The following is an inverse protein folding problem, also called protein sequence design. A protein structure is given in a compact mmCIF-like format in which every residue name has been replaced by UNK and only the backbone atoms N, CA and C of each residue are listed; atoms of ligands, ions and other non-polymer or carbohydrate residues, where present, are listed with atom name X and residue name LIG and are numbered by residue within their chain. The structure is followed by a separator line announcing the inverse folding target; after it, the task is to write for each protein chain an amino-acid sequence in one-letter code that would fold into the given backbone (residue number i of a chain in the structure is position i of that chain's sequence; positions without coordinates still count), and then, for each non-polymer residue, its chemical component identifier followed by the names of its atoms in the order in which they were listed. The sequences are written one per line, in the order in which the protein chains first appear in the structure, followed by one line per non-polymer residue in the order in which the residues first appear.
data_IF_971289437149
#
_entry.id   IF_971289437149
#
_cell.length_a   1.000
_cell.length_b   1.000
_cell.length_c   1.000
_cell.angle_alpha   90.00
_cell.angle_beta   90.00
_cell.angle_gamma   90.00
#
_symmetry.space_group_name_H-M   'P 1'
#
loop_
_entity.id
_entity.type
_entity.pdbx_description
1 polymer ?
#
# COMPACT_ATOMS: atom_id res chain seq x y z
N UNK A 1 -14.13 9.66 -33.60
CA UNK A 1 -14.62 10.05 -32.49
C UNK A 1 -13.46 9.17 -31.49
N UNK A 2 -12.49 9.81 -31.25
CA UNK A 2 -11.36 9.19 -30.21
C UNK A 2 -12.04 9.81 -28.58
N UNK A 3 -12.48 8.10 -28.67
CA UNK A 3 -12.47 8.21 -27.14
C UNK A 3 -11.63 8.42 -25.65
N UNK A 4 -11.84 9.80 -25.14
CA UNK A 4 -11.08 10.64 -24.14
C UNK A 4 -10.83 9.53 -23.44
N UNK A 5 -9.39 9.52 -23.48
CA UNK A 5 -8.35 8.26 -22.23
C UNK A 5 -8.83 9.44 -21.17
N UNK A 6 -9.19 9.04 -19.88
CA UNK A 6 -9.95 9.93 -18.67
C UNK A 6 -8.28 9.48 -17.90
N UNK A 7 -7.87 10.74 -17.87
CA UNK A 7 -6.67 10.98 -17.27
C UNK A 7 -6.70 10.28 -15.92
N UNK A 8 -5.77 10.07 -15.55
CA UNK A 8 -5.46 8.68 -14.12
C UNK A 8 -6.25 9.68 -12.94
N UNK A 9 -7.19 9.96 -12.35
CA UNK A 9 -7.47 10.68 -11.50
C UNK A 9 -5.87 10.90 -10.67
N UNK A 10 -5.47 11.81 -10.03
CA UNK A 10 -4.11 12.26 -9.26
C UNK A 10 -4.35 11.35 -8.17
N UNK A 11 -3.68 10.31 -8.00
CA UNK A 11 -4.11 9.10 -6.81
C UNK A 11 -3.94 10.16 -5.64
N UNK A 12 -5.13 10.00 -4.73
CA UNK A 12 -4.93 11.01 -3.27
C UNK A 12 -4.38 10.33 -2.34
N UNK A 13 -3.49 11.20 -1.59
CA UNK A 13 -2.56 10.81 -0.92
C UNK A 13 -3.38 10.54 0.66
N UNK A 14 -2.67 9.75 1.90
CA UNK A 14 -3.42 9.36 2.79
C UNK A 14 -3.42 11.35 3.33
N UNK A 15 -4.32 10.36 4.67
CA UNK A 15 -4.94 11.99 5.49
C UNK A 15 -3.33 12.71 6.07
N UNK A 16 -3.01 14.04 5.53
CA UNK A 16 -2.02 14.94 5.39
C UNK A 16 -1.89 15.12 6.82
N UNK A 17 -2.40 14.83 8.02
CA UNK A 17 -1.95 15.22 9.64
C UNK A 17 -0.54 14.74 10.06
N UNK A 18 -0.91 13.23 10.08
CA UNK A 18 0.10 11.99 9.97
C UNK A 18 1.68 12.29 9.03
N UNK A 19 1.53 12.45 8.17
CA UNK A 19 2.42 12.35 6.87
C UNK A 19 3.33 13.80 7.39
N UNK A 20 2.66 15.29 7.90
CA UNK A 20 3.06 16.75 8.00
C UNK A 20 3.79 16.37 9.39
N UNK A 21 3.36 15.80 10.52
CA UNK A 21 4.03 15.74 11.78
C UNK A 21 5.31 14.54 11.94
N UNK A 22 5.49 13.30 10.84
CA UNK A 22 6.31 12.28 10.69
C UNK A 22 7.11 12.90 9.68
N UNK A 23 6.75 13.70 8.71
CA UNK A 23 7.78 13.91 7.64
C UNK A 23 9.06 14.44 7.56
N UNK A 24 9.71 15.12 8.90
CA UNK A 24 11.03 15.37 9.00
C UNK A 24 11.79 13.75 9.80
N UNK A 25 11.05 13.40 10.17
CA UNK A 25 11.80 12.12 11.40
C UNK A 25 11.72 10.87 10.16
N UNK A 26 11.07 10.98 9.00
CA UNK A 26 11.18 9.85 8.14
C UNK A 26 12.22 10.66 7.20
N UNK A 27 12.09 11.66 6.76
CA UNK A 27 13.08 12.00 5.65
C UNK A 27 14.67 12.04 6.14
N UNK A 28 15.03 11.93 7.59
CA UNK A 28 15.80 11.83 8.55
C UNK A 28 16.39 9.90 8.66
N UNK A 29 15.28 9.35 8.07
CA UNK A 29 15.60 7.81 8.23
C UNK A 29 16.06 6.91 6.99
N UNK A 30 14.98 8.02 5.80
CA UNK A 30 15.18 7.16 4.43
C UNK A 30 16.72 7.90 3.99
N UNK A 31 17.28 9.01 4.66
CA UNK A 31 18.72 9.68 4.13
C UNK A 31 19.87 8.94 4.29
N UNK A 32 19.78 8.53 6.46
CA UNK A 32 20.15 7.89 6.75
C UNK A 32 20.54 6.24 6.04
N UNK A 33 19.31 5.79 5.61
CA UNK A 33 19.31 4.44 4.95
C UNK A 33 20.24 4.21 4.35
N UNK A 34 20.12 5.35 2.94
CA UNK A 34 20.19 5.71 1.96
C UNK A 34 21.72 5.55 1.88
N UNK A 35 22.14 6.69 2.81
CA UNK A 35 23.88 6.66 3.29
C UNK A 35 24.36 5.31 3.25
N UNK A 36 23.81 4.97 4.24
CA UNK A 36 24.78 3.47 4.98
C UNK A 36 24.44 2.30 4.15
N UNK A 37 23.55 2.60 3.34
CA UNK A 37 23.62 1.29 1.84
C UNK A 37 24.01 1.89 0.36
N UNK A 38 24.48 3.08 0.74
CA UNK A 38 25.12 3.61 -0.74
C UNK A 38 24.00 3.24 -1.75
N UNK A 39 23.12 3.61 -1.45
CA UNK A 39 22.18 3.46 -2.57
C UNK A 39 21.01 5.21 -3.10
N UNK A 40 20.90 5.20 -4.04
CA UNK A 40 19.67 5.92 -4.51
C UNK A 40 18.13 5.57 -4.20
N UNK A 41 17.45 6.95 -4.17
CA UNK A 41 15.76 6.60 -3.48
C UNK A 41 15.28 7.23 -4.24
N UNK A 42 15.04 6.89 -5.95
CA UNK A 42 14.28 7.12 -6.40
C UNK A 42 12.61 7.65 -6.08
N UNK A 43 11.90 6.34 -5.07
CA UNK A 43 10.72 6.23 -4.60
C UNK A 43 10.77 6.02 -2.97
N UNK A 44 10.19 7.28 -2.18
CA UNK A 44 10.04 6.87 -0.42
C UNK A 44 8.73 6.90 0.04
N UNK A 45 8.39 6.33 0.31
CA UNK A 45 7.03 6.87 1.32
C UNK A 45 6.37 6.30 2.45
N UNK A 46 5.57 7.17 3.05
CA UNK A 46 5.11 6.87 4.39
C UNK A 46 3.89 5.55 4.59
N UNK A 47 4.01 4.63 5.37
CA UNK A 47 3.04 3.92 5.25
C UNK A 47 3.17 2.69 6.52
N UNK A 48 1.58 1.97 6.44
CA UNK A 48 1.51 1.31 7.94
C UNK A 48 0.22 1.53 8.66
N UNK A 49 -0.08 1.07 9.38
CA UNK A 49 -1.53 1.07 10.18
C UNK A 49 -1.75 2.73 10.73
N UNK A 50 -1.02 3.66 10.94
CA UNK A 50 -1.53 4.71 11.73
C UNK A 50 -1.29 5.94 10.41
N UNK A 51 -0.52 5.30 9.07
CA UNK A 51 -0.35 6.30 7.71
C UNK A 51 -1.25 5.66 7.69
N UNK A 52 -2.25 4.76 7.23
CA UNK A 52 -3.00 4.50 6.75
C UNK A 52 -4.35 5.07 7.17
N UNK A 53 -4.26 5.92 9.14
CA UNK A 53 -5.59 6.26 9.27
C UNK A 53 -6.20 4.99 9.94
N UNK A 54 -5.92 3.91 10.46
CA UNK A 54 -5.62 2.67 11.35
C UNK A 54 -5.25 3.22 12.63
N UNK A 55 -5.76 2.77 13.90
CA UNK A 55 -5.16 3.03 15.20
C UNK A 55 -4.16 1.77 15.09
N UNK A 56 -2.90 2.20 16.20
CA UNK A 56 -1.49 1.03 16.14
C UNK A 56 -1.89 -0.22 16.68
N UNK A 57 -1.59 -0.89 16.37
CA UNK A 57 -1.91 -2.75 16.50
C UNK A 57 -1.17 -2.84 17.64
N UNK A 58 0.36 -2.25 18.10
CA UNK A 58 1.10 -2.26 19.35
C UNK A 58 1.86 -4.09 18.70
N UNK A 59 1.58 -4.01 17.52
CA UNK A 59 2.29 -5.62 16.53
C UNK A 59 2.87 -4.80 15.43
N UNK A 60 2.78 -4.52 14.47
CA UNK A 60 2.69 -3.97 13.54
C UNK A 60 3.47 -2.43 13.84
N UNK A 61 4.60 -2.10 13.14
CA UNK A 61 5.45 -0.84 13.38
C UNK A 61 3.59 0.00 12.98
N UNK A 62 3.64 0.91 13.71
CA UNK A 62 2.46 2.14 13.68
C UNK A 62 2.67 2.81 11.85
N UNK A 63 3.56 3.22 11.96
CA UNK A 63 4.69 3.93 10.70
C UNK A 63 5.92 3.57 10.38
N UNK A 64 6.05 3.16 8.47
CA UNK A 64 7.31 2.24 8.25
C UNK A 64 7.49 3.49 6.96
N UNK A 65 8.70 3.68 6.83
CA UNK A 65 9.23 4.41 5.63
C UNK A 65 8.92 3.06 4.32
N UNK A 66 8.83 3.20 3.51
CA UNK A 66 8.54 2.34 2.41
C UNK A 66 9.49 2.81 1.13
N UNK A 67 10.46 2.19 0.75
CA UNK A 67 11.46 2.96 -0.45
C UNK A 67 11.39 1.83 -1.25
N UNK A 68 11.97 2.27 -2.88
CA UNK A 68 12.48 1.72 -3.97
C UNK A 68 13.45 2.31 -3.92
N UNK A 69 14.48 1.52 -3.72
CA UNK A 69 16.08 1.43 -3.83
C UNK A 69 16.68 1.32 -5.30
N UNK A 70 17.82 2.18 -6.07
CA UNK A 70 18.51 1.80 -6.88
C UNK A 70 20.07 1.70 -6.51
N UNK A 71 20.94 0.51 -6.91
CA UNK A 71 22.09 0.65 -6.65
C UNK A 71 22.88 1.24 -7.36
N UNK A 72 24.05 1.48 -7.62
CA UNK A 72 24.95 1.87 -9.22
C UNK A 72 25.35 0.48 -9.94
N UNK A 73 25.23 0.80 -11.24
CA UNK A 73 24.96 0.06 -12.37
C UNK A 73 26.29 -1.15 -12.13
N UNK A 74 27.30 -1.35 -11.62
CA UNK A 74 28.28 -2.02 -11.81
C UNK A 74 27.80 -3.07 -10.32
N UNK A 75 26.96 -2.94 -9.61
CA UNK A 75 26.73 -3.80 -8.39
C UNK A 75 25.44 -4.81 -9.28
N UNK A 76 25.01 -5.00 -10.19
CA UNK A 76 24.29 -5.71 -10.99
C UNK A 76 25.43 -6.45 -11.82
N UNK A 77 26.32 -6.44 -12.07
CA UNK A 77 27.48 -7.11 -13.05
C UNK A 77 28.37 -7.96 -12.37
N UNK A 78 28.20 -8.56 -11.23
CA UNK A 78 28.73 -9.80 -10.41
C UNK A 78 27.49 -10.76 -10.44
N UNK A 79 28.63 -12.13 -10.56
CA UNK A 79 28.00 -13.04 -10.37
C UNK A 79 26.63 -13.43 -9.46
N UNK A 80 27.31 -12.67 -8.35
CA UNK A 80 26.48 -13.25 -6.35
C UNK A 80 25.46 -11.77 -6.90
N UNK A 81 23.99 -12.40 -6.82
CA UNK A 81 23.11 -11.27 -7.07
C UNK A 81 23.12 -10.23 -5.41
N UNK A 82 22.95 -8.90 -5.38
CA UNK A 82 22.87 -8.52 -4.23
C UNK A 82 21.44 -8.13 -3.57
N UNK A 83 21.57 -8.38 -2.51
CA UNK A 83 20.19 -8.55 -1.71
C UNK A 83 19.49 -7.15 -2.39
N UNK A 84 18.11 -7.99 -2.48
CA UNK A 84 16.62 -7.06 -3.10
C UNK A 84 16.03 -6.24 -2.09
N UNK A 85 15.81 -6.54 -0.82
CA UNK A 85 15.18 -5.83 0.30
C UNK A 85 16.20 -6.02 1.68
N UNK A 86 16.44 -4.73 1.61
CA UNK A 86 17.21 -3.67 3.04
C UNK A 86 16.11 -3.47 3.91
N UNK A 87 16.70 -3.32 5.30
CA UNK A 87 16.00 -2.57 6.34
C UNK A 87 16.67 -2.09 8.00
N UNK A 88 16.11 -0.77 8.13
CA UNK A 88 16.95 -0.23 8.60
C UNK A 88 15.35 -0.23 10.00
N UNK A 89 16.11 -0.83 11.12
CA UNK A 89 15.19 -0.67 12.38
C UNK A 89 14.89 0.53 12.90
N UNK A 90 13.56 1.01 13.24
CA UNK A 90 13.15 2.06 13.98
C UNK A 90 13.97 2.48 15.38
N UNK A 91 14.56 3.83 15.90
CA UNK A 91 14.70 4.14 16.88
C UNK A 91 13.63 5.12 17.58
N UNK A 92 14.03 6.03 18.83
CA UNK A 92 13.20 6.60 19.39
C UNK A 92 13.06 7.66 18.66
N UNK A 93 13.55 8.24 17.92
CA UNK A 93 13.60 9.42 16.70
C UNK A 93 13.55 9.24 15.65
N UNK A 94 13.39 7.82 15.22
CA UNK A 94 13.29 7.77 13.41
C UNK A 94 12.93 6.56 13.17
N UNK A 95 11.61 6.55 12.49
CA UNK A 95 10.41 5.60 12.12
C UNK A 95 11.47 3.99 11.14
N UNK A 96 10.98 2.90 11.82
CA UNK A 96 11.82 1.68 10.39
C UNK A 96 11.73 2.27 9.09
N UNK A 97 12.80 1.67 8.31
CA UNK A 97 12.60 1.57 6.78
C UNK A 97 13.13 0.13 5.96
N UNK A 98 12.06 0.22 5.19
CA UNK A 98 12.10 -1.17 4.23
C UNK A 98 12.19 -0.74 3.05
N UNK A 99 13.57 -1.11 2.62
CA UNK A 99 13.57 -0.70 0.97
C UNK A 99 13.71 -2.17 -0.05
N UNK A 100 13.02 -2.02 -1.16
CA UNK A 100 12.89 -3.41 -2.32
C UNK A 100 13.56 -2.27 -3.31
N UNK A 101 14.43 -3.15 -4.18
CA UNK A 101 15.22 -3.04 -5.08
C UNK A 101 14.36 -2.96 -6.80
N UNK A 102 14.48 -1.47 -7.30
CA UNK A 102 13.57 -1.23 -8.25
C UNK A 102 13.53 -2.04 -9.17
N UNK A 103 14.21 -3.14 -9.46
CA UNK A 103 14.07 -3.85 -10.47
C UNK A 103 13.07 -5.08 -9.79
N UNK A 104 13.07 -5.60 -8.35
CA UNK A 104 12.02 -6.05 -8.00
C UNK A 104 10.86 -5.39 -7.84
N UNK A 105 10.77 -4.07 -7.57
CA UNK A 105 9.53 -3.55 -7.32
C UNK A 105 8.58 -3.46 -8.56
N UNK A 106 9.40 -3.29 -9.70
CA UNK A 106 9.09 -2.74 -11.35
C UNK A 106 8.50 -4.88 -12.01
N UNK A 107 9.20 -5.50 -11.36
CA UNK A 107 8.77 -7.11 -11.91
C UNK A 107 6.96 -7.33 -10.88
N UNK A 108 7.55 -6.62 -9.40
CA UNK A 108 6.40 -7.22 -8.93
C UNK A 108 4.91 -6.43 -9.73
N UNK A 109 4.91 -4.97 -9.71
CA UNK A 109 4.05 -4.02 -10.74
C UNK A 109 3.48 -5.01 -11.51
N UNK A 110 4.20 -6.00 -12.73
CA UNK A 110 4.09 -6.61 -13.66
C UNK A 110 2.93 -7.62 -13.28
N UNK A 111 2.35 -7.87 -11.79
CA UNK A 111 1.87 -8.93 -11.18
C UNK A 111 0.79 -8.40 -11.12
N UNK A 112 0.43 -7.14 -10.53
CA UNK A 112 -0.61 -6.13 -9.42
C UNK A 112 -0.26 -6.14 -7.86
N UNK A 113 1.43 -6.35 -7.83
CA UNK A 113 1.49 -6.81 -6.37
C UNK A 113 0.57 -5.79 -5.50
N UNK A 114 0.05 -5.56 -4.64
CA UNK A 114 -0.84 -4.88 -4.05
C UNK A 114 0.21 -4.26 -3.00
N UNK A 115 1.28 -4.56 -2.27
CA UNK A 115 1.71 -3.51 -1.22
C UNK A 115 2.78 -2.70 -2.26
N UNK A 116 3.63 -3.08 -3.38
CA UNK A 116 3.98 -1.88 -4.52
C UNK A 116 2.70 -0.64 -4.49
N UNK A 117 2.04 -1.04 -4.49
CA UNK A 117 0.70 0.10 -5.28
C UNK A 117 0.47 0.63 -3.56
N UNK A 118 -0.04 0.13 -3.04
CA UNK A 118 0.13 0.84 -1.72
C UNK A 118 1.32 1.55 -1.14
N UNK A 119 2.33 1.70 -1.48
CA UNK A 119 3.72 2.00 -1.52
C UNK A 119 3.66 3.07 -2.79
N UNK A 120 2.96 3.33 -3.77
CA UNK A 120 3.11 4.58 -4.29
C UNK A 120 1.87 5.29 -4.58
N UNK A 121 0.46 4.71 -3.09
CA UNK A 121 -0.60 5.81 -3.35
C UNK A 121 -0.46 5.90 -1.96
N UNK A 122 0.74 5.48 -1.26
CA UNK A 122 0.90 6.51 0.00
C UNK A 122 1.93 7.90 0.10
N UNK A 123 1.84 8.72 1.29
CA UNK A 123 2.63 9.87 1.10
C UNK A 123 3.71 9.47 0.77
N UNK A 124 4.16 10.86 -0.08
CA UNK A 124 5.52 10.92 -0.30
C UNK A 124 6.22 11.23 0.40
N UNK A 125 8.11 10.19 0.54
CA UNK A 125 8.96 11.15 1.64
C UNK A 125 9.77 11.59 0.85
N UNK A 126 10.36 12.94 0.98
CA UNK A 126 11.50 13.92 0.27
C UNK A 126 12.87 13.17 0.38
N UNK A 127 13.61 12.12 -0.28
CA UNK A 127 14.74 11.50 0.34
C UNK A 127 16.18 11.97 -0.64
N UNK A 128 16.53 11.12 -0.45
CA UNK A 128 18.32 11.39 -1.49
C UNK A 128 17.78 10.77 -3.06
N UNK A 129 18.23 11.49 -3.78
CA UNK A 129 17.58 10.36 -5.20
C UNK A 129 16.51 10.25 -5.70
N UNK A 130 15.16 11.03 -4.81
CA UNK A 130 13.70 11.30 -4.97
C UNK A 130 13.55 11.97 -6.60
N UNK A 131 12.67 10.79 -7.08
CA UNK A 131 12.79 11.27 -8.56
C UNK A 131 11.59 11.53 -9.12
N UNK A 132 10.48 12.88 -8.96
CA UNK A 132 9.32 13.45 -9.38
C UNK A 132 8.56 12.48 -10.67
N UNK A 133 10.01 12.16 -11.76
CA UNK A 133 9.60 11.60 -13.00
C UNK A 133 9.53 10.46 -13.08
N UNK A 134 10.63 9.44 -12.29
CA UNK A 134 10.16 8.10 -12.10
C UNK A 134 9.10 7.81 -11.62
N UNK A 135 8.53 8.50 -10.20
CA UNK A 135 7.22 8.23 -9.76
C UNK A 135 6.27 8.61 -11.10
N UNK A 136 6.19 9.34 -11.27
CA UNK A 136 4.82 10.10 -12.00
C UNK A 136 4.67 9.06 -13.68
N UNK A 137 5.99 8.33 -14.15
CA UNK A 137 5.85 7.21 -15.25
C UNK A 137 5.70 6.23 -14.49
N UNK A 138 6.00 5.92 -13.24
CA UNK A 138 5.86 4.38 -12.33
C UNK A 138 4.16 4.31 -12.38
N UNK A 139 3.79 5.49 -11.57
CA UNK A 139 2.17 5.49 -11.40
C UNK A 139 1.34 5.58 -12.70
N UNK A 140 1.41 6.12 -13.88
CA UNK A 140 1.11 5.79 -14.95
C UNK A 140 1.28 4.74 -15.65
N UNK A 141 2.45 4.02 -15.44
CA UNK A 141 2.14 2.30 -16.08
C UNK A 141 1.36 1.49 -15.78
N UNK A 142 1.63 1.75 -14.22
CA UNK A 142 1.03 0.52 -12.73
C UNK A 142 -0.67 1.13 -12.71
N UNK A 143 -1.35 2.55 -13.56
CA UNK A 143 -2.72 2.60 -14.00
C UNK A 143 -3.14 2.23 -14.55
N UNK A 144 -2.30 2.07 -16.02
CA UNK A 144 -2.92 1.53 -17.43
C UNK A 144 -3.05 0.10 -17.63
N UNK A 145 -2.93 -1.04 -16.16
CA UNK A 145 -3.62 -2.45 -16.83
C UNK A 145 -2.92 -2.66 -15.29
N UNK A 146 -3.83 -3.76 -14.81
CA UNK A 146 -3.60 -4.17 -13.70
C UNK A 146 -4.53 -5.16 -13.25
N UNK A 147 -3.98 -6.35 -12.66
CA UNK A 147 -4.73 -7.68 -12.58
C UNK A 147 -5.71 -7.69 -11.55
N UNK A 148 -6.91 -7.44 -11.53
CA UNK A 148 -8.27 -7.41 -10.43
C UNK A 148 -8.01 -8.56 -9.44
N UNK A 149 -7.65 -9.77 -10.41
CA UNK A 149 -7.62 -11.09 -9.83
C UNK A 149 -7.13 -11.73 -8.68
N UNK A 150 -5.57 -10.63 -8.92
CA UNK A 150 -4.62 -10.81 -7.90
C UNK A 150 -4.41 -9.76 -7.05
N UNK A 151 -4.89 -8.66 -7.08
CA UNK A 151 -5.36 -8.04 -6.06
C UNK A 151 -6.63 -8.21 -5.05
N UNK A 152 -7.40 -8.50 -5.96
CA UNK A 152 -8.48 -10.06 -5.03
C UNK A 152 -8.46 -10.70 -3.81
N UNK A 153 -7.69 -11.55 -4.47
CA UNK A 153 -6.57 -12.45 -3.67
C UNK A 153 -6.16 -11.70 -2.79
N UNK A 154 -5.17 -11.30 -3.26
CA UNK A 154 -4.26 -10.62 -1.61
C UNK A 154 -5.02 -9.91 -1.04
N UNK A 155 -5.62 -9.23 -1.13
CA UNK A 155 -6.80 -8.59 0.00
C UNK A 155 -7.95 -9.39 0.62
N UNK A 156 -8.11 -10.08 0.33
CA UNK A 156 -9.05 -11.90 1.07
C UNK A 156 -8.12 -12.44 1.63
N UNK A 157 -6.96 -12.55 1.10
CA UNK A 157 -5.73 -13.43 2.01
C UNK A 157 -5.76 -12.18 3.82
N UNK A 158 -5.42 -11.13 3.45
CA UNK A 158 -5.08 -10.30 4.41
C UNK A 158 -6.63 -10.24 5.05
N UNK A 159 -7.71 -10.08 4.62
CA UNK A 159 -9.12 -10.30 5.46
C UNK A 159 -9.17 -11.52 6.27
N UNK A 160 -8.40 -12.68 5.99
CA UNK A 160 -9.13 -14.20 6.38
C UNK A 160 -7.56 -14.50 7.34
N UNK A 161 -6.53 -13.90 6.94
CA UNK A 161 -5.58 -13.92 8.11
C UNK A 161 -5.70 -13.15 9.52
N UNK A 162 -6.13 -12.01 9.06
CA UNK A 162 -6.96 -11.01 10.38
C UNK A 162 -7.52 -11.77 11.06
N UNK A 163 -8.62 -12.11 10.37
CA UNK A 163 -9.60 -12.57 10.64
C UNK A 163 -8.80 -14.26 11.71
N UNK A 164 -8.75 -15.02 11.17
CA UNK A 164 -7.85 -16.22 11.21
C UNK A 164 -6.94 -15.84 13.13
N UNK A 165 -6.53 -14.81 12.94
CA UNK A 165 -5.60 -14.62 13.98
C UNK A 165 -6.44 -13.90 14.79
N UNK A 166 -7.26 -13.72 15.23
CA UNK A 166 -8.29 -13.36 16.04
C UNK A 166 -8.62 -14.33 17.63
N UNK A 167 -8.13 -13.91 18.34
CA UNK A 167 -7.66 -14.90 19.50
C UNK A 167 -9.50 -14.58 20.32
N UNK A 168 -10.18 -15.14 21.19
CA UNK A 168 -11.43 -14.81 21.74
C UNK A 168 -10.65 -14.09 23.15
N UNK A 169 -9.38 -14.55 23.76
CA UNK A 169 -9.18 -14.33 24.69
C UNK A 169 -8.28 -13.01 25.02
N UNK A 170 -7.93 -11.97 23.61
CA UNK A 170 -7.01 -11.25 23.85
C UNK A 170 -7.58 -9.85 24.32
N UNK A 171 -6.73 -9.00 24.62
CA UNK A 171 -7.01 -7.94 25.12
C UNK A 171 -8.36 -6.82 23.93
N UNK A 172 -8.96 -6.43 24.44
CA UNK A 172 -10.08 -5.62 24.33
C UNK A 172 -9.60 -4.72 22.35
N UNK A 173 -8.61 -4.51 22.99
CA UNK A 173 -7.92 -3.55 21.80
C UNK A 173 -7.21 -4.38 20.55
N UNK A 174 -6.32 -5.03 21.34
CA UNK A 174 -6.05 -6.08 20.21
C UNK A 174 -7.15 -6.91 19.13
N UNK A 175 -8.17 -7.09 19.62
CA UNK A 175 -9.17 -7.74 18.72
C UNK A 175 -9.86 -6.54 18.35
N UNK A 176 -10.33 -5.29 18.46
CA UNK A 176 -10.80 -4.15 17.91
C UNK A 176 -9.65 -3.81 16.60
N UNK A 177 -8.35 -3.67 16.45
CA UNK A 177 -7.42 -3.55 16.02
C UNK A 177 -7.28 -4.67 14.62
N UNK A 178 -7.40 -5.73 15.20
CA UNK A 178 -7.73 -7.25 13.78
C UNK A 178 -8.93 -6.79 13.45
N UNK A 179 -9.59 -6.68 14.11
CA UNK A 179 -11.18 -6.09 13.29
C UNK A 179 -11.04 -4.63 12.72
N UNK A 180 -10.65 -3.80 12.25
CA UNK A 180 -10.27 -3.06 11.45
C UNK A 180 -9.62 -2.95 10.37
N UNK A 181 -8.42 -3.91 10.70
CA UNK A 181 -7.37 -4.65 9.46
C UNK A 181 -8.54 -5.88 8.73
N UNK A 182 -9.55 -6.75 9.39
CA UNK A 182 -10.33 -7.54 8.28
C UNK A 182 -11.28 -6.50 8.02
N UNK A 183 -11.76 -5.50 8.06
CA UNK A 183 -12.96 -4.65 7.40
C UNK A 183 -11.98 -3.92 6.78
N UNK A 184 -11.09 -3.21 6.50
CA UNK A 184 -10.21 -2.39 5.62
C UNK A 184 -9.59 -3.38 4.52
N UNK A 185 -8.83 -4.27 4.68
CA UNK A 185 -9.23 -5.50 3.84
C UNK A 185 -10.39 -5.73 2.93
N UNK A 186 -11.55 -6.29 3.54
CA UNK A 186 -12.56 -6.44 2.72
C UNK A 186 -13.40 -4.80 2.03
N UNK A 187 -13.05 -3.89 2.60
CA UNK A 187 -13.71 -2.63 2.23
C UNK A 187 -12.72 -2.29 0.75
N UNK A 188 -11.36 -3.03 0.59
CA UNK A 188 -10.66 -2.96 -0.56
C UNK A 188 -10.86 -4.07 -1.80
N UNK A 189 -11.44 -4.91 -1.05
CA UNK A 189 -12.41 -6.47 -1.79
C UNK A 189 -13.49 -5.73 -2.62
N UNK A 190 -14.39 -4.74 -1.86
CA UNK A 190 -15.76 -4.45 -2.18
C UNK A 190 -15.02 -3.34 -3.11
N UNK A 191 -14.26 -2.68 -3.17
CA UNK A 191 -13.35 -1.67 -3.82
C UNK A 191 -13.38 -1.89 -5.10
N UNK A 192 -12.72 -3.44 -4.96
CA UNK A 192 -12.03 -3.82 -6.55
C UNK A 192 -13.31 -4.65 -7.69
N UNK A 193 -14.61 -5.13 -6.53
CA UNK A 193 -15.33 -5.35 -7.06
C UNK A 193 -16.23 -4.59 -7.56
N UNK A 194 -16.60 -3.84 -7.49
CA UNK A 194 -17.23 -2.46 -7.75
C UNK A 194 -17.12 -1.52 -8.29
N UNK A 195 -15.53 -1.21 -8.58
CA UNK A 195 -14.90 0.13 -9.31
C UNK A 195 -13.91 -0.82 -10.07
N UNK A 196 -13.54 -0.16 -11.45
CA UNK A 196 -11.76 -0.67 -12.25
C UNK A 196 -11.00 0.47 -12.31
N UNK A 197 -10.77 0.60 -10.80
CA UNK A 197 -9.37 1.16 -10.43
C UNK A 197 -9.32 0.49 -9.28
N UNK A 198 -7.72 0.45 -8.66
CA UNK A 198 -7.00 0.14 -7.39
C UNK A 198 -7.49 0.10 -6.33
N UNK A 199 -7.92 -0.19 -5.46
CA UNK A 199 -8.27 0.58 -4.00
C UNK A 199 -7.27 1.77 -3.50
N UNK A 200 -7.80 2.90 -2.85
CA UNK A 200 -7.21 3.51 -2.20
C UNK A 200 -6.23 2.86 -0.50
N UNK A 201 -5.12 2.78 0.22
CA UNK A 201 -4.73 2.56 1.21
C UNK A 201 -5.24 2.84 2.13
N UNK A 202 -5.72 4.52 2.04
CA UNK A 202 -6.44 4.76 3.23
C UNK A 202 -8.01 4.37 3.47
N UNK A 203 -7.67 4.60 5.20
CA UNK A 203 -8.99 3.87 5.97
C UNK A 203 -10.20 4.69 5.37
N UNK A 204 -10.55 6.17 5.49
CA UNK A 204 -11.60 6.88 5.76
C UNK A 204 -12.02 7.00 3.58
N UNK A 205 -11.01 6.70 2.97
CA UNK A 205 -11.79 6.61 1.79
C UNK A 205 -12.25 5.07 0.75
N UNK A 206 -11.27 4.12 1.91
CA UNK A 206 -11.76 3.11 2.05
C UNK A 206 -13.75 2.53 2.35
N UNK A 207 -13.52 3.15 3.50
CA UNK A 207 -15.58 3.23 4.37
C UNK A 207 -15.67 4.09 3.52
N UNK A 208 -15.34 5.58 2.81
CA UNK A 208 -16.66 5.75 2.38
C UNK A 208 -17.31 5.77 0.73
N UNK A 209 -16.17 4.97 0.45
CA UNK A 209 -16.21 3.93 -1.18
C UNK A 209 -16.89 2.85 -1.04
N UNK A 210 -17.03 2.13 0.48
CA UNK A 210 -17.83 0.63 0.09
C UNK A 210 -19.30 0.67 0.55
N UNK A 211 -19.30 -0.46 0.41
CA UNK A 211 -21.07 -0.68 -0.10
C UNK A 211 -21.43 -1.39 1.55
N UNK A 212 -21.59 -0.57 2.64
CA UNK A 212 -21.75 -0.76 3.86
C UNK A 212 -23.50 -0.17 4.06
N UNK A 213 -24.31 -1.15 4.96
CA UNK A 213 -25.38 -1.02 5.35
C UNK A 213 -25.39 0.46 6.12
N UNK A 214 -26.31 1.08 6.61
CA UNK A 214 -26.25 2.64 7.47
C UNK A 214 -25.56 1.83 8.62
N UNK A 215 -26.79 1.04 9.28
CA UNK A 215 -26.26 0.55 10.74
C UNK A 215 -24.88 0.36 11.00
N UNK A 216 -23.78 0.19 9.58
CA UNK A 216 -22.70 0.10 10.12
C UNK A 216 -21.84 1.55 10.44
N UNK A 217 -22.32 2.31 10.05
CA UNK A 217 -21.72 3.80 10.30
C UNK A 217 -21.26 4.14 11.61
N UNK A 218 -22.25 4.26 12.42
CA UNK A 218 -21.73 3.96 14.26
C UNK A 218 -21.19 3.33 14.87
N UNK A 219 -21.13 1.80 14.27
CA UNK A 219 -20.63 0.49 14.81
C UNK A 219 -18.85 0.93 14.03
N UNK A 220 -18.39 1.59 13.15
CA UNK A 220 -17.23 2.24 12.27
C UNK A 220 -16.95 3.18 13.13
N UNK A 221 -17.70 4.18 13.70
CA UNK A 221 -17.06 5.20 14.30
C UNK A 221 -16.97 5.09 16.12
N UNK A 222 -17.87 3.92 16.64
CA UNK A 222 -17.24 3.38 17.59
C UNK A 222 -15.50 2.80 17.88
N UNK A 223 -15.51 2.11 16.60
CA UNK A 223 -14.07 1.13 16.47
C UNK A 223 -13.20 2.43 16.50
N UNK A 224 -13.27 3.28 15.37
CA UNK A 224 -11.96 4.17 14.96
C UNK A 224 -11.93 5.34 16.77
N UNK A 225 -12.68 5.12 17.99
CA UNK A 225 -12.57 5.69 18.64
C UNK A 225 -11.51 5.05 20.06
N UNK A 226 -12.34 3.55 20.05
CA UNK A 226 -12.09 2.83 21.13
C UNK A 226 -11.98 0.95 20.64
N UNK A 227 -11.91 0.34 21.56
CA UNK A 227 -12.25 -1.08 21.40
C UNK A 227 -14.11 -1.23 21.75
N UNK A 228 -14.52 -2.23 20.83
CA UNK A 228 -15.97 -2.36 20.66
C UNK A 228 -16.29 -3.36 21.94
N UNK A 229 -17.74 -2.85 22.26
CA UNK A 229 -18.32 -3.10 23.22
C UNK A 229 -18.76 -4.62 23.31
N UNK A 230 -18.90 -4.85 22.19
CA UNK A 230 -19.47 -6.37 21.64
C UNK A 230 -18.22 -7.23 20.63
N UNK A 231 -17.68 -8.03 20.52
CA UNK A 231 -16.75 -8.66 20.07
C UNK A 231 -17.57 -8.90 18.49
N UNK A 232 -18.89 -8.93 18.09
CA UNK A 232 -19.48 -9.51 17.27
C UNK A 232 -20.59 -8.16 16.73
N UNK A 233 -20.32 -7.99 16.15
CA UNK A 233 -21.65 -7.14 15.59
C UNK A 233 -22.64 -7.38 14.32
N UNK A 234 -23.84 -7.89 14.28
CA UNK A 234 -24.27 -8.20 13.06
C UNK A 234 -24.59 -7.94 11.83
N UNK A 235 -24.32 -6.67 12.07
CA UNK A 235 -24.23 -5.63 11.02
C UNK A 235 -23.20 -5.75 10.10
N UNK A 236 -22.06 -5.65 10.84
CA UNK A 236 -21.16 -6.01 10.45
C UNK A 236 -20.54 -6.95 9.87
N UNK A 237 -20.77 -8.21 10.39
CA UNK A 237 -20.59 -9.65 9.93
C UNK A 237 -21.64 -10.19 8.81
N UNK A 238 -22.86 -9.59 8.65
CA UNK A 238 -23.63 -9.88 7.63
C UNK A 238 -22.87 -8.62 6.55
N UNK A 239 -22.00 -7.55 6.79
CA UNK A 239 -22.03 -7.45 5.50
C UNK A 239 -20.54 -7.82 5.07
N UNK A 240 -19.68 -9.16 5.99
CA UNK A 240 -18.34 -9.44 5.69
C UNK A 240 -18.70 -10.35 4.90
N UNK A 241 -19.64 -11.51 5.60
CA UNK A 241 -20.39 -12.22 4.63
C UNK A 241 -20.85 -12.11 3.58
N UNK A 242 -21.14 -11.33 3.43
CA UNK A 242 -21.55 -10.52 1.85
C UNK A 242 -20.66 -10.76 0.52
N UNK A 243 -19.95 -9.71 1.38
CA UNK A 243 -18.84 -9.37 0.56
C UNK A 243 -17.62 -10.72 0.34
N UNK A 244 -17.68 -11.95 0.98
CA UNK A 244 -17.10 -12.64 0.91
C UNK A 244 -17.86 -13.72 -0.51
N UNK A 245 -19.19 -13.59 -0.11
CA UNK A 245 -20.01 -14.21 -1.02
C UNK A 245 -19.93 -13.74 -2.73
N UNK A 246 -19.80 -12.18 -2.44
CA UNK A 246 -19.57 -11.56 -3.96
C UNK A 246 -18.56 -11.27 -4.22
N UNK A 247 -17.41 -11.49 -3.90
CA UNK A 247 -16.09 -12.25 -3.95
C UNK A 247 -15.96 -13.75 -4.94
N UNK A 248 -16.60 -14.95 -4.15
CA UNK A 248 -16.74 -16.22 -4.84
C UNK A 248 -17.69 -15.84 -6.00
N UNK A 249 -18.59 -14.81 -6.15
CA UNK A 249 -19.81 -15.02 -6.87
C UNK A 249 -19.26 -14.52 -8.40
N UNK A 250 -18.05 -13.42 -8.37
CA UNK A 250 -18.03 -12.53 -9.00
C UNK A 250 -16.28 -12.19 -9.46
N UNK A 251 -15.72 -13.08 -8.72
CA UNK A 251 -13.94 -12.91 -8.69
C UNK A 251 -13.57 -13.37 -9.93
N UNK A 252 -14.05 -14.54 -10.55
CA UNK A 252 -13.87 -15.61 -11.52
C UNK A 252 -13.61 -14.71 -12.91
N UNK A 253 -15.18 -13.46 -12.91
CA UNK A 253 -15.19 -12.33 -13.82
C UNK A 253 -14.46 -11.43 -14.09
N UNK A 254 -13.53 -11.10 -13.21
CA UNK A 254 -12.47 -10.08 -13.30
C UNK A 254 -11.43 -9.99 -14.32
N UNK A 255 -11.60 -9.07 -15.07
CA UNK A 255 -10.40 -9.22 -16.19
C UNK A 255 -8.87 -8.65 -15.41
N UNK A 256 -8.09 -9.29 -15.63
CA UNK A 256 -6.64 -8.61 -15.74
C UNK A 256 -6.09 -8.42 -16.84
N UNK A 257 -5.15 -7.12 -16.47
CA UNK A 257 -4.37 -6.52 -17.84
C UNK A 257 -2.96 -5.92 -16.97
N UNK A 258 -2.18 -6.01 -17.79
CA UNK A 258 -0.48 -6.09 -17.09
C UNK A 258 0.08 -4.38 -17.54
N UNK A 259 0.74 -3.64 -17.38
CA UNK A 259 1.67 -2.39 -17.79
C UNK A 259 2.78 -3.71 -18.37
N UNK A 260 3.17 -3.09 -19.76
CA UNK A 260 4.30 -3.68 -20.59
C UNK A 260 5.06 -3.58 -20.14
N UNK A 261 5.78 -5.30 -20.61
CA UNK A 261 7.27 -5.32 -19.76
C UNK A 261 7.87 -4.49 -20.51
N UNK A 262 8.12 -3.75 -21.54
CA UNK A 262 8.99 -3.08 -22.61
C UNK A 262 9.31 -1.95 -21.86
N UNK A 263 7.99 -1.49 -21.49
CA UNK A 263 8.02 0.16 -20.92
C UNK A 263 8.48 0.23 -19.48
N UNK A 264 8.56 -1.01 -18.59
CA UNK A 264 8.94 -1.01 -17.27
C UNK A 264 10.38 -1.17 -17.22
N UNK A 265 10.53 -2.09 -18.80
CA UNK A 265 12.15 -2.24 -18.46
C UNK A 265 12.68 -0.74 -19.57
N UNK A 266 12.06 -0.04 -19.85
CA UNK A 266 12.73 1.31 -20.26
C UNK A 266 12.43 2.35 -18.96
N UNK A 267 11.47 2.27 -17.88
CA UNK A 267 11.46 3.25 -16.90
C UNK A 267 12.86 2.69 -15.98
N UNK A 268 13.08 1.04 -15.80
CA UNK A 268 14.00 0.71 -15.25
C UNK A 268 15.53 1.59 -15.53
N UNK A 269 15.59 0.99 -17.11
CA UNK A 269 16.74 1.90 -17.49
C UNK A 269 17.23 2.80 -17.31
N UNK A 270 16.23 3.80 -17.58
CA UNK A 270 15.89 5.52 -16.97
C UNK A 270 16.71 5.76 -15.52
N UNK A 271 16.70 4.79 -14.26
CA UNK A 271 17.17 5.22 -13.26
C UNK A 271 18.52 5.05 -13.49
N UNK A 272 19.31 4.80 -14.18
CA UNK A 272 21.00 4.74 -14.13
C UNK A 272 20.67 5.77 -15.12
N UNK A 273 20.21 6.34 -16.11
CA UNK A 273 20.87 7.65 -16.38
C UNK A 273 20.84 8.58 -15.89
N UNK A 274 21.66 9.81 -15.88
CA UNK A 274 21.84 10.92 -15.44
C UNK A 274 20.62 12.02 -15.38
N UNK A 275 19.90 12.44 -14.41
CA UNK A 275 19.31 13.34 -14.51
C UNK A 275 18.62 14.10 -15.82
N UNK A 276 17.74 14.24 -16.81
CA UNK A 276 17.39 15.29 -17.45
C UNK A 276 17.65 16.64 -16.70
N UNK A 277 19.11 17.43 -16.94
CA UNK A 277 18.82 18.90 -16.54
C UNK A 277 17.98 19.24 -16.92
N UNK A 278 16.88 19.98 -16.00
CA UNK A 278 15.59 21.18 -16.62
C UNK A 278 16.87 22.30 -16.77
#
# INVERSE_FOLDING_TARGET
MVDAVTSPSPLPTLSRPVADSLGPAAARAVAAFAEAEGVSLPHAALTGPLAWGLPDDGVSAPVVCACVFIRPAQAYLGLVEPPDILHLDATDDMPAVVGWDARRVLRMALRSNAVVWEWLASPVIDGPGARADFREAFLALATRGYARSTLLGHYLGVAKAAMNAYFPDEPREAARIKYMHTLRALMAVDWILGKNAPPPPDWARLRAGASLPAEAAPLLDALEVGPPAERRHPVLDGWIDSVFEASRAKGGDLSDDHPPLAELDGLYRSLFAAPARR
#
